data_IF_535688764867
#
_entry.id   IF_535688764867
#
_cell.length_a   1.000
_cell.length_b   1.000
_cell.length_c   1.000
_cell.angle_alpha   90.00
_cell.angle_beta   90.00
_cell.angle_gamma   90.00
#
_symmetry.space_group_name_H-M   'P 1'
#
loop_
_entity.id
_entity.type
_entity.pdbx_description
1 polymer ?
#
# COMPACT_ATOMS: atom_id res chain seq x y z
N UNK A 1 -35.30 31.55 -18.50
CA UNK A 1 -36.19 30.72 -17.42
C UNK A 1 -35.74 29.38 -17.27
N UNK A 2 -35.79 28.71 -15.96
CA UNK A 2 -35.10 29.55 -14.89
C UNK A 2 -33.97 28.46 -14.62
N UNK A 3 -33.19 29.48 -14.06
CA UNK A 3 -32.21 29.26 -12.59
C UNK A 3 -32.97 28.14 -11.81
N UNK A 4 -31.98 26.92 -11.21
CA UNK A 4 -30.93 27.63 -9.80
C UNK A 4 -29.55 26.49 -10.15
N UNK A 5 -28.55 27.05 -10.31
CA UNK A 5 -27.44 27.35 -9.28
C UNK A 5 -26.92 26.40 -8.32
N UNK A 6 -25.62 26.29 -8.55
CA UNK A 6 -25.25 25.09 -7.45
C UNK A 6 -23.33 24.93 -7.88
N UNK A 7 -22.36 26.24 -6.92
CA UNK A 7 -21.64 26.74 -7.26
C UNK A 7 -20.95 25.76 -5.94
N UNK A 8 -19.79 25.37 -6.09
CA UNK A 8 -18.53 25.15 -5.32
C UNK A 8 -18.14 25.00 -4.02
N UNK A 9 -18.67 23.89 -3.71
CA UNK A 9 -17.61 23.27 -2.11
C UNK A 9 -17.64 21.67 -2.26
N UNK A 10 -16.04 21.58 -1.79
CA UNK A 10 -15.22 20.21 -1.66
C UNK A 10 -13.51 20.55 -2.24
N UNK A 11 -12.74 21.68 -1.67
CA UNK A 11 -12.39 21.06 -0.21
C UNK A 11 -11.63 19.96 -0.40
N UNK A 12 -10.13 20.27 -0.20
CA UNK A 12 -8.79 19.27 0.19
C UNK A 12 -9.18 19.53 2.18
N UNK A 13 -8.22 18.77 2.17
CA UNK A 13 -7.72 18.76 3.95
C UNK A 13 -8.40 17.32 4.58
N UNK A 14 -7.96 16.37 5.47
CA UNK A 14 -8.09 15.97 6.91
C UNK A 14 -9.09 17.01 7.84
N UNK A 15 -10.09 16.69 8.15
CA UNK A 15 -10.88 17.16 9.06
C UNK A 15 -12.40 15.75 9.64
N UNK A 16 -12.37 14.98 10.60
CA UNK A 16 -13.06 14.57 11.43
C UNK A 16 -13.76 15.72 11.80
N UNK A 17 -15.63 15.85 12.18
CA UNK A 17 -16.58 16.67 12.81
C UNK A 17 -17.63 15.50 12.26
N UNK A 18 -18.26 15.43 14.07
CA UNK A 18 -19.53 15.58 14.12
C UNK A 18 -19.53 16.36 15.69
N UNK A 19 -20.52 16.89 16.19
CA UNK A 19 -19.81 17.72 17.64
C UNK A 19 -21.27 18.18 17.94
N UNK A 20 -22.05 18.45 19.00
CA UNK A 20 -21.88 18.03 20.76
C UNK A 20 -23.29 17.10 21.01
N UNK A 21 -23.12 16.79 22.24
CA UNK A 21 -23.59 18.07 23.46
C UNK A 21 -24.24 17.05 24.40
N UNK A 22 -24.29 17.43 25.99
CA UNK A 22 -23.39 18.60 26.95
C UNK A 22 -23.05 17.74 28.14
N UNK A 23 -23.07 18.49 28.94
CA UNK A 23 -22.77 18.43 30.55
C UNK A 23 -22.89 17.20 31.09
N UNK A 24 -22.52 16.61 31.82
CA UNK A 24 -21.70 17.39 33.26
C UNK A 24 -20.65 16.66 34.37
N UNK A 25 -19.63 17.77 34.72
CA UNK A 25 -19.16 18.19 35.76
C UNK A 25 -18.00 17.03 36.30
N UNK A 26 -16.72 17.46 36.41
CA UNK A 26 -15.73 16.78 37.61
C UNK A 26 -14.78 17.86 37.52
N UNK A 27 -13.95 18.10 38.51
CA UNK A 27 -12.75 18.95 38.16
C UNK A 27 -11.45 18.39 38.46
N UNK A 28 -10.36 18.92 37.90
CA UNK A 28 -8.93 18.88 38.68
C UNK A 28 -8.01 18.05 37.67
N UNK A 29 -6.62 18.38 37.50
CA UNK A 29 -6.29 19.83 37.72
C UNK A 29 -5.47 20.06 36.26
N UNK A 30 -4.58 21.39 35.98
CA UNK A 30 -3.63 21.95 35.15
C UNK A 30 -2.33 22.05 35.14
N UNK A 31 -1.70 21.44 34.57
CA UNK A 31 -0.17 21.51 33.90
C UNK A 31 -0.36 22.86 32.74
N UNK A 32 0.80 23.53 33.27
CA UNK A 32 1.16 24.91 32.35
C UNK A 32 1.37 24.58 30.51
N UNK A 33 0.69 25.29 29.58
CA UNK A 33 0.67 25.26 28.61
C UNK A 33 2.19 25.40 27.84
N UNK A 34 2.60 24.35 26.90
CA UNK A 34 3.81 24.22 26.47
C UNK A 34 3.66 22.65 25.36
N UNK A 35 3.73 22.96 24.38
CA UNK A 35 4.00 21.61 23.31
C UNK A 35 3.06 20.96 23.34
N UNK A 36 2.15 20.91 22.20
CA UNK A 36 1.06 19.94 21.65
C UNK A 36 2.41 19.32 20.77
N UNK A 37 2.64 18.48 21.65
CA UNK A 37 3.71 17.45 20.95
C UNK A 37 2.53 16.36 19.73
N UNK A 38 2.54 17.27 18.22
CA UNK A 38 2.09 16.53 17.38
C UNK A 38 2.99 15.10 17.16
N UNK A 39 2.22 13.72 17.18
CA UNK A 39 3.13 12.66 16.80
C UNK A 39 3.13 12.75 15.68
N UNK A 40 3.76 13.14 14.77
CA UNK A 40 3.42 12.83 13.30
C UNK A 40 3.73 11.35 13.05
N UNK A 41 3.13 11.27 12.55
CA UNK A 41 3.51 9.34 11.62
C UNK A 41 4.82 8.88 11.30
N UNK A 42 5.40 9.16 11.40
CA UNK A 42 6.94 8.92 11.00
C UNK A 42 7.38 7.30 11.39
N UNK A 43 6.08 6.77 12.23
CA UNK A 43 6.02 5.33 12.50
C UNK A 43 5.97 4.18 11.36
N UNK A 44 4.70 5.03 10.22
CA UNK A 44 4.65 4.35 9.14
C UNK A 44 5.44 4.59 8.11
N UNK A 45 6.07 5.65 7.85
CA UNK A 45 7.29 6.00 6.83
C UNK A 45 8.46 5.48 6.75
N UNK A 46 8.74 5.32 8.62
CA UNK A 46 10.40 4.61 8.60
C UNK A 46 10.06 3.50 8.54
N UNK A 47 8.56 2.12 8.77
CA UNK A 47 8.90 1.01 8.52
C UNK A 47 8.76 0.89 6.75
N UNK A 48 7.94 1.72 6.23
CA UNK A 48 8.08 1.54 4.87
C UNK A 48 9.10 1.91 4.20
N UNK A 49 10.11 2.49 4.58
CA UNK A 49 11.41 2.67 4.35
C UNK A 49 12.86 1.64 4.44
N UNK A 50 12.10 0.84 5.14
CA UNK A 50 12.81 -0.69 5.68
C UNK A 50 12.87 -1.21 4.33
N UNK A 51 14.01 -2.43 4.18
CA UNK A 51 14.07 -3.53 3.43
C UNK A 51 13.30 -4.28 3.73
N UNK A 52 12.44 -4.97 2.13
CA UNK A 52 11.47 -6.31 2.44
C UNK A 52 12.07 -7.12 3.55
N UNK A 53 13.49 -7.33 3.44
CA UNK A 53 13.85 -8.44 5.08
C UNK A 53 13.28 -8.05 6.44
N UNK A 54 14.04 -6.47 6.66
CA UNK A 54 14.00 -5.65 7.27
C UNK A 54 12.31 -5.68 7.87
N UNK A 55 11.26 -4.88 7.08
CA UNK A 55 9.97 -5.01 6.87
C UNK A 55 9.65 -6.21 7.53
N UNK A 56 10.16 -7.33 7.37
CA UNK A 56 9.50 -8.73 7.96
C UNK A 56 10.03 -8.96 9.07
N UNK A 57 11.68 -8.90 9.13
CA UNK A 57 12.21 -9.23 10.32
C UNK A 57 11.60 -8.07 11.85
N UNK A 58 10.74 -6.46 11.44
CA UNK A 58 10.54 -6.01 12.42
C UNK A 58 8.87 -5.93 12.27
N UNK A 59 8.04 -7.15 11.48
CA UNK A 59 6.93 -7.00 11.31
C UNK A 59 6.18 -7.37 12.95
N UNK A 60 4.76 -7.11 13.25
CA UNK A 60 4.10 -7.42 14.54
C UNK A 60 3.45 -8.92 14.06
N UNK A 61 2.93 -8.94 12.78
CA UNK A 61 2.08 -10.24 12.57
C UNK A 61 2.33 -10.47 10.38
N UNK A 62 2.06 -11.37 10.11
CA UNK A 62 1.96 -11.51 8.53
C UNK A 62 0.98 -12.40 8.22
N UNK A 63 -0.26 -12.19 7.33
CA UNK A 63 -0.91 -12.51 6.39
C UNK A 63 -0.46 -13.12 5.09
N UNK A 64 -0.85 -14.18 4.05
CA UNK A 64 -1.02 -14.62 3.22
C UNK A 64 -2.67 -15.26 2.69
N UNK A 65 -2.70 -13.95 1.86
CA UNK A 65 -4.31 -14.50 0.91
C UNK A 65 -3.58 -14.98 -0.26
N UNK A 66 -4.86 -15.85 -0.60
CA UNK A 66 -5.02 -16.10 -2.27
C UNK A 66 -6.90 -15.54 -2.28
N UNK A 67 -6.55 -15.71 -4.10
CA UNK A 67 -7.47 -14.75 -4.82
C UNK A 67 -8.39 -16.30 -4.83
N UNK A 68 -9.42 -16.82 -4.63
CA UNK A 68 -10.25 -17.56 -5.19
C UNK A 68 -11.35 -16.68 -6.33
N UNK A 69 -11.28 -17.11 -7.32
CA UNK A 69 -11.98 -16.47 -8.25
C UNK A 69 -12.90 -17.07 -8.91
N UNK A 70 -14.53 -17.15 -8.65
CA UNK A 70 -15.40 -18.01 -9.79
C UNK A 70 -15.67 -18.03 -10.78
N UNK A 71 -16.36 -18.23 -11.20
CA UNK A 71 -17.00 -18.99 -13.13
C UNK A 71 -17.75 -16.83 -13.05
N UNK A 72 -17.81 -16.52 -12.46
CA UNK A 72 -18.80 -14.74 -12.88
C UNK A 72 -17.06 -14.16 -12.41
N UNK A 73 -16.26 -14.35 -11.87
CA UNK A 73 -15.24 -12.81 -12.15
C UNK A 73 -15.36 -12.62 -10.55
N UNK A 74 -16.10 -12.55 -9.44
CA UNK A 74 -16.02 -12.36 -8.04
C UNK A 74 -14.61 -13.27 -7.30
N UNK A 75 -13.78 -11.76 -6.85
CA UNK A 75 -12.85 -12.74 -5.89
C UNK A 75 -13.26 -13.00 -4.55
N UNK A 76 -12.74 -13.75 -4.29
CA UNK A 76 -13.23 -14.35 -2.73
C UNK A 76 -11.67 -14.16 -2.19
N UNK A 77 -10.79 -13.14 -1.31
CA UNK A 77 -9.59 -13.47 -0.96
C UNK A 77 -9.32 -13.99 0.81
N UNK A 78 -8.66 -15.83 0.47
CA UNK A 78 -9.17 -16.50 1.52
C UNK A 78 -7.50 -16.34 2.07
N UNK A 79 -8.01 -16.43 3.69
CA UNK A 79 -6.25 -16.34 3.99
C UNK A 79 -5.34 -17.93 3.96
N UNK A 80 -4.56 -18.36 3.42
CA UNK A 80 -3.81 -19.36 3.49
C UNK A 80 -2.72 -19.93 4.58
N UNK A 81 -2.16 -18.76 4.80
CA UNK A 81 -1.15 -18.52 5.62
C UNK A 81 -1.56 -17.53 7.53
N UNK A 82 -1.06 -17.67 8.28
CA UNK A 82 -1.19 -16.25 9.33
C UNK A 82 0.62 -17.05 10.35
N UNK A 83 0.91 -15.82 10.72
CA UNK A 83 2.07 -15.96 11.67
C UNK A 83 1.57 -14.64 12.52
N UNK A 84 2.21 -14.52 13.78
CA UNK A 84 2.19 -13.34 14.57
C UNK A 84 2.99 -13.14 15.78
N UNK A 85 3.84 -12.50 16.13
CA UNK A 85 4.86 -12.67 16.88
C UNK A 85 4.67 -11.56 18.50
N UNK A 86 2.48 -11.48 18.84
CA UNK A 86 2.35 -10.94 19.68
C UNK A 86 1.84 -11.36 20.79
N UNK A 87 1.98 -12.96 20.60
CA UNK A 87 1.55 -14.37 21.65
C UNK A 87 0.25 -14.05 21.51
N UNK A 88 -0.98 -13.68 20.72
CA UNK A 88 -2.08 -13.33 20.63
C UNK A 88 -2.48 -13.82 19.01
N UNK A 89 -3.99 -14.12 18.65
CA UNK A 89 -4.49 -14.24 17.64
C UNK A 89 -4.33 -12.94 16.77
N UNK A 90 -3.72 -11.81 16.81
CA UNK A 90 -3.70 -10.80 16.17
C UNK A 90 -2.82 -10.88 14.94
N UNK A 91 -3.59 -10.29 13.65
CA UNK A 91 -5.00 -10.03 13.44
C UNK A 91 -6.14 -10.89 13.42
N UNK A 92 -6.79 -10.68 14.05
CA UNK A 92 -7.85 -11.86 14.07
C UNK A 92 -7.79 -13.03 13.55
N UNK A 93 -7.37 -13.07 11.99
CA UNK A 93 -7.68 -14.37 10.89
C UNK A 93 -7.20 -15.46 11.23
N UNK A 94 -8.47 -16.04 11.12
CA UNK A 94 -7.57 -18.19 10.93
C UNK A 94 -7.46 -18.56 9.85
N UNK A 95 -6.62 -19.32 9.56
CA UNK A 95 -6.77 -20.11 7.55
C UNK A 95 -7.95 -20.68 7.66
N UNK A 96 -8.11 -20.06 6.24
CA UNK A 96 -9.46 -20.16 5.92
C UNK A 96 -10.41 -19.02 6.15
N UNK A 97 -10.24 -18.40 6.66
CA UNK A 97 -11.21 -17.09 6.69
C UNK A 97 -11.06 -16.33 5.43
N UNK A 98 -12.04 -15.64 5.41
CA UNK A 98 -12.01 -14.24 4.31
C UNK A 98 -11.53 -13.01 4.50
N UNK A 99 -10.58 -12.66 4.14
CA UNK A 99 -9.67 -11.39 4.31
C UNK A 99 -10.70 -10.36 3.61
N UNK A 100 -11.82 -9.94 3.87
CA UNK A 100 -12.94 -8.51 3.30
C UNK A 100 -12.49 -7.46 4.57
N UNK A 101 -11.87 -6.68 4.73
CA UNK A 101 -11.61 -5.12 5.16
C UNK A 101 -12.27 -4.28 3.94
N UNK A 102 -12.75 -3.35 4.92
CA UNK A 102 -13.00 -2.01 3.51
C UNK A 102 -12.07 -1.49 2.83
N UNK A 103 -11.02 -1.74 3.08
CA UNK A 103 -9.63 -1.46 2.49
C UNK A 103 -9.29 -2.42 1.53
N UNK A 104 -9.93 -3.56 2.01
CA UNK A 104 -9.68 -4.54 1.00
C UNK A 104 -10.75 -4.51 -0.19
N UNK A 105 -11.74 -4.47 0.33
CA UNK A 105 -13.15 -4.37 -0.56
C UNK A 105 -12.85 -3.13 -1.72
N UNK A 106 -12.41 -2.05 -1.39
CA UNK A 106 -12.23 -0.67 -2.27
C UNK A 106 -11.27 -1.24 -2.85
N UNK A 107 -10.29 -1.82 -2.65
CA UNK A 107 -8.99 -2.27 -3.62
C UNK A 107 -9.69 -3.37 -4.68
N UNK A 108 -10.61 -4.05 -4.42
CA UNK A 108 -11.14 -5.12 -5.12
C UNK A 108 -12.29 -4.25 -6.47
N UNK A 109 -12.72 -3.57 -5.71
CA UNK A 109 -14.03 -2.77 -6.41
C UNK A 109 -13.37 -1.58 -6.92
N UNK A 110 -12.13 -0.79 -6.86
CA UNK A 110 -11.42 0.09 -7.93
C UNK A 110 -10.84 -0.80 -9.21
N UNK A 111 -10.36 -2.42 -9.14
CA UNK A 111 -9.69 -2.90 -10.01
C UNK A 111 -10.87 -3.23 -10.98
N UNK A 112 -12.23 -3.13 -11.16
CA UNK A 112 -12.99 -3.36 -12.08
C UNK A 112 -13.46 -4.55 -13.31
N UNK A 113 -12.44 -5.52 -12.18
CA UNK A 113 -12.72 -6.97 -13.37
C UNK A 113 -11.20 -6.91 -14.17
N UNK A 114 -9.97 -5.91 -14.02
CA UNK A 114 -8.74 -6.11 -13.93
C UNK A 114 -7.90 -7.11 -13.24
N UNK A 115 -8.44 -8.01 -13.30
CA UNK A 115 -7.80 -9.54 -12.64
C UNK A 115 -6.34 -9.73 -13.03
N UNK A 116 -6.03 -9.22 -14.02
CA UNK A 116 -4.68 -9.17 -14.27
C UNK A 116 -3.76 -8.55 -13.23
N UNK A 117 -4.42 -7.75 -12.72
CA UNK A 117 -3.38 -6.76 -11.49
C UNK A 117 -3.10 -7.55 -10.03
N UNK A 118 -4.41 -8.23 -10.15
CA UNK A 118 -4.37 -9.19 -8.35
C UNK A 118 -3.42 -10.08 -8.37
N UNK A 119 -3.17 -10.95 -9.13
CA UNK A 119 -2.29 -12.15 -9.48
C UNK A 119 -3.09 -13.31 -8.63
N UNK A 120 -2.34 -13.76 -7.99
CA UNK A 120 -2.82 -15.59 -7.51
C UNK A 120 -3.70 -14.74 -5.88
N UNK A 121 -2.92 -13.83 -5.44
CA UNK A 121 -2.74 -13.72 -4.03
C UNK A 121 -1.84 -12.40 -3.78
N UNK A 122 -1.58 -12.21 -2.42
CA UNK A 122 -0.82 -11.04 -1.90
C UNK A 122 -0.32 -11.36 -0.48
N UNK A 123 0.84 -11.30 -0.07
CA UNK A 123 1.70 -11.46 1.08
C UNK A 123 0.89 -10.22 2.30
N UNK A 124 0.29 -9.99 3.40
CA UNK A 124 0.22 -8.95 4.10
C UNK A 124 1.41 -8.76 5.17
N UNK A 125 1.65 -7.65 5.83
CA UNK A 125 2.45 -7.29 6.47
C UNK A 125 2.14 -6.23 7.48
N UNK A 126 1.86 -6.73 8.48
CA UNK A 126 1.10 -5.54 9.69
C UNK A 126 2.58 -5.37 10.94
N UNK A 127 2.14 -4.09 11.12
CA UNK A 127 3.32 -3.67 12.50
C UNK A 127 2.68 -3.23 13.46
N UNK A 128 2.78 -2.79 14.66
CA UNK A 128 3.15 -2.23 15.69
C UNK A 128 1.66 -3.24 16.30
N UNK A 129 1.02 -2.32 18.18
CA UNK A 129 0.24 -3.73 18.68
C UNK A 129 -0.64 -2.64 19.34
N UNK A 130 -1.71 -2.40 18.68
CA UNK A 130 -2.29 -3.56 17.99
C UNK A 130 -1.75 -3.60 16.55
N UNK A 131 -1.64 -5.12 16.04
CA UNK A 131 -1.21 -4.95 14.51
C UNK A 131 -2.14 -4.27 13.10
N UNK A 132 -1.79 -3.21 12.98
CA UNK A 132 -1.94 -2.05 11.18
C UNK A 132 -1.36 -2.76 10.31
N UNK A 133 -2.21 -3.05 9.35
CA UNK A 133 -1.64 -3.52 7.62
C UNK A 133 -0.63 -2.10 7.71
N UNK A 134 0.52 -2.40 6.91
CA UNK A 134 1.49 -1.99 6.80
C UNK A 134 1.85 -1.40 4.90
N UNK A 135 2.24 -3.24 4.12
CA UNK A 135 2.45 -3.37 3.30
C UNK A 135 1.24 -4.34 2.66
N UNK A 136 1.53 -4.53 1.01
CA UNK A 136 1.38 -5.98 0.59
C UNK A 136 2.34 -6.16 -0.20
N UNK A 137 2.36 -7.09 -0.79
CA UNK A 137 3.44 -7.79 -1.90
C UNK A 137 2.51 -8.46 -2.69
N UNK A 138 1.99 -8.30 -3.81
CA UNK A 138 1.61 -9.62 -5.12
C UNK A 138 2.03 -11.19 -4.85
N UNK A 139 1.41 -11.77 -5.48
CA UNK A 139 1.62 -13.28 -5.71
C UNK A 139 1.58 -13.75 -7.05
N UNK A 140 2.27 -14.50 -7.51
CA UNK A 140 2.44 -14.86 -9.17
C UNK A 140 3.05 -16.00 -9.16
N UNK A 141 2.59 -17.32 -9.70
CA UNK A 141 3.51 -18.22 -10.13
C UNK A 141 3.79 -19.21 -9.04
N UNK A 142 2.91 -19.14 -6.94
CA UNK A 142 3.21 -19.36 -6.25
C UNK A 142 4.65 -18.44 -5.90
N UNK A 143 5.09 -17.31 -6.58
CA UNK A 143 6.07 -16.24 -5.69
C UNK A 143 5.44 -14.91 -5.55
N UNK A 144 6.21 -14.17 -4.82
CA UNK A 144 6.12 -12.91 -4.35
C UNK A 144 7.36 -12.22 -5.12
N UNK A 145 6.42 -10.86 -5.85
CA UNK A 145 7.44 -10.07 -6.54
C UNK A 145 8.03 -9.39 -5.34
N UNK A 146 9.46 -9.23 -5.95
CA UNK A 146 10.63 -8.46 -5.20
C UNK A 146 12.02 -7.90 -6.01
N UNK A 147 12.95 -7.90 -5.47
CA UNK A 147 14.03 -8.01 -6.17
C UNK A 147 14.42 -9.11 -7.18
N UNK A 148 14.16 -10.39 -7.02
CA UNK A 148 13.44 -11.40 -7.83
C UNK A 148 12.81 -12.05 -7.29
N UNK A 149 11.92 -13.48 -8.26
CA UNK A 149 10.70 -14.10 -7.60
C UNK A 149 11.46 -14.17 -6.23
N UNK A 150 10.69 -14.32 -5.16
CA UNK A 150 10.64 -15.20 -3.74
C UNK A 150 9.40 -15.85 -3.32
N UNK A 151 10.23 -17.43 -3.34
CA UNK A 151 8.69 -18.19 -2.81
C UNK A 151 8.46 -17.86 -1.76
N UNK A 152 6.77 -18.05 -1.41
CA UNK A 152 5.70 -17.82 0.28
C UNK A 152 6.34 -18.24 1.23
N UNK A 153 6.98 -19.79 0.61
CA UNK A 153 7.37 -20.51 1.98
C UNK A 153 9.06 -19.62 2.46
N UNK A 154 9.59 -19.26 1.66
CA UNK A 154 10.75 -18.17 2.10
C UNK A 154 10.58 -17.38 2.81
N UNK A 155 9.52 -16.08 2.24
CA UNK A 155 9.33 -15.08 3.05
C UNK A 155 8.25 -15.75 4.29
N UNK A 156 7.86 -16.66 4.57
CA UNK A 156 7.36 -17.14 5.72
C UNK A 156 8.15 -17.58 6.72
N UNK A 157 9.38 -17.87 6.25
CA UNK A 157 10.60 -18.55 6.92
C UNK A 157 11.63 -17.34 7.36
N UNK A 158 11.56 -16.23 6.30
CA UNK A 158 12.02 -14.54 6.86
C UNK A 158 11.58 -14.02 7.99
N UNK A 159 10.04 -13.95 8.06
CA UNK A 159 9.47 -13.92 8.97
C UNK A 159 9.43 -15.02 10.26
N UNK A 160 10.28 -15.83 10.41
CA UNK A 160 11.17 -16.86 11.52
C UNK A 160 12.52 -16.41 12.38
N UNK A 161 12.68 -15.49 10.87
CA UNK A 161 14.38 -14.68 11.27
C UNK A 161 15.25 -15.57 10.61
N UNK A 162 14.70 -16.08 9.68
CA UNK A 162 15.75 -16.86 8.21
C UNK A 162 16.00 -15.77 7.33
N UNK A 163 17.31 -15.34 6.80
CA UNK A 163 18.33 -14.83 5.91
C UNK A 163 17.25 -14.92 4.51
N UNK A 164 16.97 -13.46 4.12
CA UNK A 164 16.25 -13.39 2.86
C UNK A 164 17.23 -12.78 1.66
N UNK A 165 18.00 -13.57 0.89
CA UNK A 165 18.46 -13.51 -0.15
C UNK A 165 16.71 -12.79 -1.17
N UNK A 166 17.39 -11.77 -1.91
CA UNK A 166 16.46 -10.99 -2.72
C UNK A 166 15.43 -9.84 -1.40
N UNK A 167 15.75 -9.39 -0.71
CA UNK A 167 15.09 -8.21 -0.09
C UNK A 167 14.76 -7.00 -1.01
N UNK A 168 13.98 -6.32 -1.29
CA UNK A 168 14.06 -5.58 -2.52
C UNK A 168 14.79 -4.16 -2.17
N UNK A 169 15.54 -3.88 -3.40
CA UNK A 169 16.17 -2.62 -3.39
C UNK A 169 15.58 -1.38 -3.57
N UNK A 170 14.15 -1.49 -3.00
CA UNK A 170 13.28 -0.07 -2.36
C UNK A 170 14.77 0.41 -1.90
N UNK A 171 15.74 0.56 -1.22
CA UNK A 171 17.29 1.25 -1.18
C UNK A 171 16.77 2.17 -2.33
N UNK A 172 16.87 1.84 -3.51
CA UNK A 172 17.45 2.87 -4.66
C UNK A 172 16.55 3.99 -5.29
N UNK A 173 15.44 3.68 -4.96
CA UNK A 173 13.84 4.81 -5.24
C UNK A 173 14.12 5.91 -3.90
N UNK A 174 14.98 7.36 -4.26
CA UNK A 174 15.85 7.63 -3.32
C UNK A 174 14.62 9.53 -3.93
N UNK A 175 13.40 9.12 -4.80
CA UNK A 175 12.77 10.21 -5.05
C UNK A 175 11.93 10.53 -4.04
N UNK A 176 12.24 11.20 -2.88
CA UNK A 176 11.31 11.75 -2.19
C UNK A 176 11.00 13.31 -3.05
N UNK A 177 9.01 13.67 -2.36
CA UNK A 177 8.07 14.19 -3.21
C UNK A 177 8.66 15.78 -2.67
N UNK A 178 8.17 16.64 -3.72
CA UNK A 178 8.23 17.83 -3.28
C UNK A 178 7.09 18.33 -2.98
N UNK A 179 7.02 18.48 -1.54
CA UNK A 179 5.37 18.87 -1.19
C UNK A 179 5.34 20.58 -1.45
N UNK A 180 6.34 21.34 -1.55
CA UNK A 180 6.09 22.49 -1.64
C UNK A 180 5.58 22.82 -3.29
N UNK A 181 5.55 21.74 -3.91
CA UNK A 181 5.33 22.13 -5.25
C UNK A 181 3.79 21.29 -5.25
N UNK A 182 3.35 20.73 -4.12
CA UNK A 182 1.98 19.71 -3.56
C UNK A 182 2.03 18.25 -4.87
N UNK A 183 3.43 18.27 -4.87
CA UNK A 183 3.79 16.54 -5.08
C UNK A 183 3.04 15.77 -3.79
N UNK A 184 2.16 14.94 -4.21
CA UNK A 184 2.23 13.66 -3.14
C UNK A 184 3.18 12.72 -3.48
N UNK A 185 2.92 11.03 -2.43
CA UNK A 185 3.76 10.50 -2.06
C UNK A 185 4.11 9.39 -3.37
N UNK A 186 5.23 8.99 -3.42
CA UNK A 186 5.95 8.38 -4.50
C UNK A 186 4.79 7.44 -4.91
N UNK A 187 4.49 7.06 -6.13
CA UNK A 187 4.05 5.72 -6.57
C UNK A 187 5.04 4.89 -7.06
N UNK A 188 4.79 3.74 -7.34
CA UNK A 188 5.30 2.81 -7.60
C UNK A 188 4.94 1.72 -8.42
N UNK A 189 5.27 0.58 -9.30
CA UNK A 189 4.82 -0.21 -9.93
C UNK A 189 6.59 -1.00 -10.42
N UNK A 190 6.40 -2.57 -10.69
CA UNK A 190 7.49 -3.88 -11.23
C UNK A 190 6.61 -4.21 -12.39
N UNK A 191 7.29 -3.88 -13.17
CA UNK A 191 6.80 -3.82 -14.68
C UNK A 191 8.06 -4.15 -15.58
N UNK A 192 7.89 -5.10 -16.83
CA UNK A 192 8.83 -6.00 -17.80
C UNK A 192 9.55 -4.71 -18.40
N UNK A 193 10.78 -5.43 -19.11
CA UNK A 193 11.35 -4.37 -19.78
C UNK A 193 10.80 -3.88 -21.38
N UNK A 194 9.69 -4.48 -21.52
CA UNK A 194 8.74 -4.08 -22.42
C UNK A 194 7.86 -2.73 -21.89
N UNK A 195 7.03 -3.03 -20.85
CA UNK A 195 6.14 -2.32 -19.67
C UNK A 195 6.99 -1.01 -19.52
N UNK A 196 7.79 -1.11 -19.17
CA UNK A 196 9.06 -0.18 -18.58
C UNK A 196 9.58 0.95 -19.58
N UNK A 197 9.57 0.80 -20.90
CA UNK A 197 9.30 1.38 -22.60
C UNK A 197 8.28 2.23 -22.53
N UNK A 198 7.04 1.86 -22.09
CA UNK A 198 5.94 1.92 -22.04
C UNK A 198 5.91 3.54 -21.11
N UNK A 199 5.72 3.06 -19.93
CA UNK A 199 5.41 3.35 -18.60
C UNK A 199 6.65 5.30 -18.53
N UNK A 200 8.09 4.65 -19.00
CA UNK A 200 8.65 5.76 -18.91
C UNK A 200 8.44 7.02 -20.26
N UNK A 201 8.25 6.39 -21.10
CA UNK A 201 7.42 7.28 -22.12
C UNK A 201 5.89 8.06 -21.88
N UNK A 202 5.47 7.60 -21.07
CA UNK A 202 4.17 7.97 -20.48
C UNK A 202 4.42 9.25 -19.52
N UNK A 203 5.84 9.14 -18.32
CA UNK A 203 5.90 9.43 -17.48
C UNK A 203 7.03 11.16 -18.16
N UNK A 204 7.70 10.72 -19.01
CA UNK A 204 8.36 11.53 -19.67
C UNK A 204 7.50 12.83 -20.63
N UNK A 205 6.62 12.13 -21.47
CA UNK A 205 5.57 13.12 -22.08
C UNK A 205 4.80 14.10 -21.12
N UNK A 206 4.13 13.59 -19.53
CA UNK A 206 3.93 14.14 -18.72
C UNK A 206 5.02 14.99 -18.13
N UNK A 207 6.21 14.85 -18.11
CA UNK A 207 6.78 16.04 -17.50
C UNK A 207 7.73 15.49 -16.10
N UNK A 208 7.08 14.26 -15.66
CA UNK A 208 6.65 14.10 -14.42
C UNK A 208 8.34 13.54 -13.78
N UNK A 209 8.63 13.84 -12.81
CA UNK A 209 9.95 13.38 -12.02
C UNK A 209 9.97 11.43 -11.70
N UNK A 210 10.90 10.87 -12.35
CA UNK A 210 10.63 9.71 -12.00
C UNK A 210 12.16 9.09 -11.61
N UNK A 211 12.29 7.47 -11.16
CA UNK A 211 13.58 6.66 -11.26
C UNK A 211 13.25 5.49 -11.42
N UNK A 212 14.15 4.62 -12.09
CA UNK A 212 13.77 3.45 -12.85
C UNK A 212 15.03 2.49 -12.43
N UNK A 213 14.47 1.16 -11.53
CA UNK A 213 15.93 0.62 -10.85
C UNK A 213 15.37 -0.69 -11.23
N UNK A 214 16.93 -1.16 -12.51
CA UNK A 214 16.57 -2.19 -12.94
C UNK A 214 16.23 -3.86 -11.52
N UNK A 215 15.75 -4.90 -11.95
CA UNK A 215 14.92 -5.55 -10.73
C UNK A 215 15.15 -7.01 -11.48
N UNK A 216 16.83 -7.57 -11.64
CA UNK A 216 16.81 -9.23 -12.40
C UNK A 216 16.25 -9.06 -14.00
N UNK A 217 15.41 -9.47 -14.36
CA UNK A 217 15.00 -8.97 -15.79
C UNK A 217 13.54 -8.02 -15.63
N UNK A 218 13.17 -7.73 -14.35
CA UNK A 218 12.13 -6.32 -14.82
C UNK A 218 13.03 -5.11 -14.19
N UNK A 219 12.22 -4.13 -14.44
CA UNK A 219 12.23 -2.37 -13.72
C UNK A 219 11.45 -2.40 -12.48
N UNK A 220 11.52 -1.98 -11.46
CA UNK A 220 11.11 -0.77 -10.62
C UNK A 220 10.73 0.58 -11.15
N UNK A 221 9.71 1.14 -11.26
CA UNK A 221 9.20 2.40 -11.84
C UNK A 221 8.88 3.49 -10.89
N UNK A 222 9.50 4.38 -10.11
CA UNK A 222 8.82 5.29 -9.30
C UNK A 222 8.69 6.57 -9.33
N UNK A 223 7.26 7.37 -9.04
CA UNK A 223 7.80 8.24 -9.75
C UNK A 223 6.80 9.58 -8.87
N UNK A 224 6.85 10.54 -8.90
CA UNK A 224 6.30 11.59 -8.11
C UNK A 224 5.29 13.02 -8.88
N UNK A 225 4.42 13.15 -8.46
CA UNK A 225 3.34 14.19 -9.27
C UNK A 225 2.18 14.43 -8.44
N UNK A 226 0.88 15.06 -8.65
CA UNK A 226 -0.02 15.20 -7.92
C UNK A 226 -0.78 14.36 -8.02
N UNK A 227 -1.85 13.86 -6.71
CA UNK A 227 -2.74 13.22 -6.96
C UNK A 227 -3.21 12.99 -8.15
N UNK A 228 -3.71 13.91 -8.84
CA UNK A 228 -4.55 13.39 -10.16
C UNK A 228 -3.53 13.26 -11.64
N UNK A 229 -2.07 13.73 -11.27
CA UNK A 229 -1.07 13.61 -12.29
C UNK A 229 -0.95 11.80 -12.05
N UNK A 230 -0.95 10.86 -10.77
CA UNK A 230 -0.51 9.07 -11.14
C UNK A 230 -1.49 8.24 -11.08
N UNK A 231 -2.84 8.98 -10.47
CA UNK A 231 -4.01 8.18 -11.60
C UNK A 231 -4.06 8.30 -13.09
N UNK A 232 -3.79 9.60 -13.80
CA UNK A 232 -3.57 8.97 -15.07
C UNK A 232 -2.40 8.58 -16.04
N UNK A 233 -1.33 8.45 -14.92
CA UNK A 233 -0.33 7.61 -14.94
C UNK A 233 -0.62 6.52 -15.61
N UNK A 234 -1.65 5.84 -14.33
CA UNK A 234 -2.20 4.75 -14.35
C UNK A 234 -2.84 3.69 -15.53
N UNK A 235 -3.86 5.29 -15.91
CA UNK A 235 -4.91 5.23 -16.88
C UNK A 235 -4.57 5.34 -18.28
N UNK A 236 -3.34 5.88 -18.59
CA UNK A 236 -2.79 6.19 -19.71
C UNK A 236 -1.55 4.68 -20.10
N UNK A 237 -1.03 3.79 -18.80
CA UNK A 237 -0.35 2.65 -18.78
C UNK A 237 -1.13 1.37 -18.88
N UNK A 238 -2.05 1.10 -18.38
CA UNK A 238 -2.98 0.28 -18.62
C UNK A 238 -3.91 0.00 -20.13
N UNK A 239 -4.07 1.50 -20.70
CA UNK A 239 -4.93 1.64 -21.84
C UNK A 239 -3.59 1.42 -22.98
N UNK A 240 -2.76 1.47 -22.38
CA UNK A 240 -1.18 0.96 -23.48
C UNK A 240 -0.83 0.07 -23.37
N UNK A 241 -1.26 -1.14 -22.79
CA UNK A 241 -0.83 -2.91 -22.21
C UNK A 241 -2.09 -3.45 -22.78
N UNK A 242 -3.04 -3.02 -23.58
CA UNK A 242 -4.31 -3.73 -23.79
C UNK A 242 -3.90 -4.08 -25.27
#
# INVERSE_FOLDING_TARGET
MKTILGSALLCGLSLLLIGCDQDVGGTSSIPKSGEITVIEDRSWEAFNRLSYEDQLHQASALLVIRYDIDDQGNVTPVVTHRKSRLGNDSPPYQVGDIYMTDTQKMLLEYLDGELRHLGEGAVLIFSGDPPQQRGNRIIRDGVVSGAGPIPVDEVLAGFDGAPLVNGDPAEVLTLEPDLSKGEAGPAKVTVSAEEKGILVAILERRGLRFEVVPQDDMFVVGWVGMDADIEQVIDEFDAACE
#
